data_IF_596490116295
#
_entry.id   IF_596490116295
#
_cell.length_a   1.000
_cell.length_b   1.000
_cell.length_c   1.000
_cell.angle_alpha   90.00
_cell.angle_beta   90.00
_cell.angle_gamma   90.00
#
_symmetry.space_group_name_H-M   'P 1'
#
loop_
_entity.id
_entity.type
_entity.pdbx_description
1 polymer ?
#
# COMPACT_ATOMS: atom_id res chain seq x y z
N UNK A 1 36.23 9.13 60.27
CA UNK A 1 35.19 8.27 58.94
C UNK A 1 33.41 8.77 58.95
N UNK A 2 33.59 9.66 57.90
CA UNK A 2 32.30 9.70 58.04
C UNK A 2 30.98 8.65 57.54
N UNK A 3 30.07 8.51 58.16
CA UNK A 3 29.23 7.38 57.72
C UNK A 3 28.69 7.93 56.76
N UNK A 4 28.71 6.97 55.78
CA UNK A 4 27.58 7.64 54.62
C UNK A 4 25.81 8.11 54.27
N UNK A 5 25.63 8.75 54.48
CA UNK A 5 23.85 9.46 54.24
C UNK A 5 23.14 8.02 53.23
N UNK A 6 22.39 7.38 54.44
CA UNK A 6 21.59 6.51 53.82
C UNK A 6 20.01 7.77 53.59
N UNK A 7 20.01 8.04 52.43
CA UNK A 7 19.22 9.36 52.17
C UNK A 7 17.46 7.94 52.53
N UNK A 8 16.36 8.06 53.16
CA UNK A 8 15.65 7.32 52.82
C UNK A 8 14.26 7.19 52.13
N UNK A 9 14.63 6.65 51.24
CA UNK A 9 13.67 6.40 50.24
C UNK A 9 12.20 6.21 50.70
N UNK A 10 11.56 7.36 50.64
CA UNK A 10 10.08 7.17 51.10
C UNK A 10 9.34 6.63 50.21
N UNK A 11 9.72 5.75 49.46
CA UNK A 11 8.60 5.08 48.13
C UNK A 11 7.87 5.41 48.56
N UNK A 12 6.70 6.16 48.79
CA UNK A 12 4.99 6.19 48.89
C UNK A 12 4.44 5.14 48.48
N UNK A 13 4.51 3.92 48.67
CA UNK A 13 3.86 3.11 48.58
C UNK A 13 2.66 3.16 49.70
N UNK A 14 1.02 3.04 49.70
CA UNK A 14 0.81 2.99 50.27
C UNK A 14 0.68 1.70 51.32
N UNK A 15 0.58 2.32 52.49
CA UNK A 15 0.76 1.53 54.46
C UNK A 15 -0.39 0.25 53.65
N UNK A 16 -1.50 0.41 53.05
CA UNK A 16 -2.71 0.02 52.90
C UNK A 16 -2.79 -0.81 52.12
N UNK A 17 -2.00 -1.21 51.14
CA UNK A 17 -1.48 -2.24 50.50
C UNK A 17 -0.91 -3.80 51.05
N UNK A 18 -1.45 -4.60 50.66
CA UNK A 18 -1.37 -6.07 50.39
C UNK A 18 0.38 -6.47 50.03
N UNK A 19 1.38 -6.83 51.46
CA UNK A 19 2.62 -6.95 50.86
C UNK A 19 3.21 -7.93 49.72
N UNK A 20 1.84 -8.74 49.54
CA UNK A 20 2.54 -9.37 48.21
C UNK A 20 2.39 -8.59 47.29
N UNK A 21 1.33 -7.99 47.20
CA UNK A 21 1.03 -6.86 45.65
C UNK A 21 1.82 -5.69 45.82
N UNK A 22 2.60 -5.43 46.79
CA UNK A 22 3.93 -4.71 47.20
C UNK A 22 5.07 -5.08 46.73
N UNK A 23 5.40 -6.35 47.19
CA UNK A 23 6.55 -7.10 46.72
C UNK A 23 6.42 -7.32 45.30
N UNK A 24 5.11 -7.56 44.41
CA UNK A 24 5.17 -8.01 42.73
C UNK A 24 5.72 -6.24 42.35
N UNK A 25 4.86 -5.06 42.83
CA UNK A 25 5.44 -3.67 42.20
C UNK A 25 7.30 -3.43 42.23
N UNK A 26 7.80 -3.82 43.30
CA UNK A 26 9.08 -3.82 43.95
C UNK A 26 9.63 -4.67 43.08
N UNK A 27 9.39 -5.77 42.70
CA UNK A 27 9.85 -6.90 41.75
C UNK A 27 10.00 -6.39 40.12
N UNK A 28 8.97 -5.96 39.55
CA UNK A 28 8.51 -4.72 38.32
C UNK A 28 9.97 -3.72 37.86
N UNK A 29 9.81 -3.51 39.21
CA UNK A 29 11.07 -2.09 39.39
C UNK A 29 12.25 -2.58 39.35
N UNK A 30 12.69 -3.76 39.19
CA UNK A 30 13.74 -4.32 39.02
C UNK A 30 14.53 -4.77 40.94
N UNK A 31 14.27 -4.85 41.83
CA UNK A 31 14.68 -5.25 42.96
C UNK A 31 14.69 -5.95 43.04
N UNK A 32 15.55 -6.76 43.96
CA UNK A 32 16.30 -8.20 44.30
C UNK A 32 15.72 -8.54 45.32
N UNK A 33 14.83 -9.77 45.50
CA UNK A 33 14.08 -10.58 46.23
C UNK A 33 14.65 -10.48 47.75
N UNK A 34 15.65 -10.20 47.83
CA UNK A 34 16.24 -10.25 49.20
C UNK A 34 16.05 -8.97 50.00
N UNK A 35 16.64 -7.80 48.71
CA UNK A 35 16.15 -6.55 49.09
C UNK A 35 14.53 -6.30 49.34
N UNK A 36 14.04 -6.56 48.42
CA UNK A 36 12.02 -6.24 48.39
C UNK A 36 11.84 -7.20 49.84
N UNK A 37 12.30 -8.32 50.41
CA UNK A 37 12.11 -8.81 52.01
C UNK A 37 12.44 -7.93 52.82
N UNK A 38 13.62 -7.32 52.86
CA UNK A 38 13.98 -6.40 53.97
C UNK A 38 13.18 -5.24 53.40
N UNK A 39 12.82 -4.95 52.71
CA UNK A 39 12.31 -3.64 52.86
C UNK A 39 10.47 -3.80 53.63
N UNK A 40 9.85 -4.60 53.24
CA UNK A 40 8.81 -5.38 53.61
C UNK A 40 8.66 -5.99 54.75
N UNK A 41 9.88 -5.96 55.18
CA UNK A 41 10.09 -7.01 56.69
C UNK A 41 9.55 -8.19 56.89
N UNK A 42 9.64 -9.20 55.45
CA UNK A 42 9.46 -10.32 55.22
C UNK A 42 9.84 -11.31 55.15
N UNK A 43 10.17 -12.56 55.37
CA UNK A 43 11.22 -13.29 55.43
C UNK A 43 11.15 -13.66 53.82
N UNK A 44 12.95 -13.77 53.40
CA UNK A 44 13.00 -14.01 51.87
C UNK A 44 12.48 -15.05 51.29
N UNK A 45 12.36 -16.24 51.73
CA UNK A 45 11.89 -17.10 51.72
C UNK A 45 10.27 -17.09 51.35
N UNK A 46 9.49 -16.26 52.01
CA UNK A 46 8.10 -16.11 51.70
C UNK A 46 7.83 -15.04 50.31
N UNK A 47 9.02 -14.76 50.22
CA UNK A 47 8.79 -13.18 48.94
C UNK A 47 9.32 -14.28 47.48
N UNK A 48 9.96 -15.31 48.13
CA UNK A 48 10.25 -16.37 47.10
C UNK A 48 9.08 -17.55 46.29
N UNK A 49 8.44 -17.60 47.84
CA UNK A 49 6.79 -18.55 47.75
C UNK A 49 5.93 -17.69 46.89
N UNK A 50 5.71 -16.26 47.24
CA UNK A 50 4.74 -15.53 46.51
C UNK A 50 5.18 -15.90 44.49
N UNK A 51 6.77 -15.09 44.44
CA UNK A 51 7.35 -15.17 43.00
C UNK A 51 6.94 -16.71 42.18
N UNK A 52 7.42 -17.65 42.90
CA UNK A 52 7.18 -19.14 42.44
C UNK A 52 5.30 -19.34 41.95
N UNK A 53 4.32 -18.85 42.78
CA UNK A 53 3.01 -19.05 42.84
C UNK A 53 2.73 -18.50 41.61
N UNK A 54 2.75 -17.17 41.54
CA UNK A 54 2.47 -16.53 40.91
C UNK A 54 3.15 -16.05 39.57
N UNK A 55 4.25 -16.72 39.38
CA UNK A 55 5.24 -17.02 38.01
C UNK A 55 5.51 -15.51 37.97
N UNK A 56 6.31 -14.86 38.34
CA UNK A 56 6.52 -13.14 38.58
C UNK A 56 7.40 -13.07 37.26
N UNK A 57 7.87 -14.43 36.86
CA UNK A 57 9.19 -14.42 35.47
C UNK A 57 8.40 -14.52 34.16
N UNK A 58 7.21 -15.28 34.62
CA UNK A 58 6.28 -15.09 33.44
C UNK A 58 5.86 -14.01 32.46
N UNK A 59 5.70 -12.53 33.11
CA UNK A 59 5.19 -11.42 32.61
C UNK A 59 6.27 -11.10 32.06
N UNK A 60 6.31 -10.61 30.52
CA UNK A 60 6.67 -9.97 29.73
C UNK A 60 6.22 -8.09 29.49
N UNK A 61 7.74 -7.70 30.00
CA UNK A 61 7.83 -5.87 29.95
C UNK A 61 6.34 -4.85 29.35
N UNK A 62 5.34 -5.76 28.50
CA UNK A 62 4.52 -5.02 28.26
C UNK A 62 3.16 -5.85 29.05
N UNK A 63 3.21 -6.80 29.50
CA UNK A 63 1.96 -7.22 30.66
C UNK A 63 2.57 -6.29 32.00
N UNK A 64 3.88 -6.35 32.33
CA UNK A 64 3.99 -5.79 33.55
C UNK A 64 3.56 -4.31 33.24
N UNK A 65 4.12 -3.50 31.93
CA UNK A 65 3.30 -1.93 31.49
C UNK A 65 1.63 -2.19 31.73
N UNK A 66 0.27 -2.70 31.12
CA UNK A 66 -0.93 -3.35 31.36
C UNK A 66 -1.08 -3.22 32.85
N UNK A 67 -0.46 -4.16 33.37
CA UNK A 67 -0.78 -4.32 34.80
C UNK A 67 -0.73 -3.31 35.63
N UNK A 68 0.43 -2.39 35.91
CA UNK A 68 0.39 -1.44 36.48
C UNK A 68 -0.58 0.04 35.94
N UNK A 69 -0.56 0.04 34.72
CA UNK A 69 -1.39 1.09 33.80
C UNK A 69 -3.14 0.68 34.71
N UNK A 70 -3.48 -0.39 34.38
CA UNK A 70 -4.47 -0.94 34.91
C UNK A 70 -5.05 0.00 36.37
N UNK A 71 -3.72 -0.67 37.46
CA UNK A 71 -4.02 -0.55 38.64
C UNK A 71 -4.36 0.71 39.06
N UNK A 72 -3.17 1.82 38.24
CA UNK A 72 -3.18 3.08 38.10
C UNK A 72 -4.68 3.57 38.03
N UNK A 73 -5.01 3.22 37.28
CA UNK A 73 -6.64 3.96 36.47
C UNK A 73 -7.29 3.19 37.34
N UNK A 74 -7.40 2.38 38.21
CA UNK A 74 -8.98 1.76 39.17
C UNK A 74 -8.84 2.78 40.21
N UNK A 75 -7.53 2.78 40.60
CA UNK A 75 -7.18 3.79 41.81
C UNK A 75 -7.71 4.88 42.06
N UNK A 76 -7.32 5.97 40.76
CA UNK A 76 -8.00 7.62 40.21
C UNK A 76 -9.09 7.15 39.95
N UNK A 77 -9.95 6.44 39.25
CA UNK A 77 -11.64 5.94 39.43
C UNK A 77 -12.26 5.83 40.50
N UNK A 78 -11.74 5.51 41.34
CA UNK A 78 -12.24 5.06 43.21
C UNK A 78 -12.16 6.12 43.80
N UNK A 79 -11.13 7.51 43.33
CA UNK A 79 -11.12 8.47 44.42
C UNK A 79 -12.50 9.13 44.69
N UNK A 80 -12.82 9.64 45.54
CA UNK A 80 -13.96 10.12 45.68
C UNK A 80 -13.99 11.64 45.07
N UNK A 81 -12.77 12.43 45.96
CA UNK A 81 -12.99 13.95 45.19
C UNK A 81 -11.99 13.71 44.38
N UNK A 82 -12.22 13.80 42.38
CA UNK A 82 -11.26 13.90 41.79
C UNK A 82 -11.10 15.85 41.27
N UNK A 83 -9.74 15.60 40.90
CA UNK A 83 -9.02 16.68 40.32
C UNK A 83 -9.18 17.20 38.88
N UNK A 84 -8.93 18.17 38.31
CA UNK A 84 -8.54 18.39 37.29
C UNK A 84 -7.48 17.95 36.63
N UNK A 85 -6.33 18.00 37.07
CA UNK A 85 -5.33 16.37 37.11
C UNK A 85 -5.51 15.48 37.29
N UNK A 86 -6.33 14.64 37.78
CA UNK A 86 -6.94 13.04 38.05
C UNK A 86 -8.14 12.45 36.86
N UNK A 87 -8.58 13.56 36.48
CA UNK A 87 -9.30 13.50 35.04
C UNK A 87 -8.40 13.68 33.65
N UNK A 88 -7.11 14.03 33.94
CA UNK A 88 -5.76 14.42 32.77
C UNK A 88 -5.29 13.41 32.90
N UNK A 89 -4.90 12.51 34.28
CA UNK A 89 -4.00 11.02 34.15
C UNK A 89 -4.80 10.00 33.73
N UNK A 90 -6.51 9.89 34.14
CA UNK A 90 -7.27 8.96 33.62
C UNK A 90 -7.48 8.76 32.54
N UNK A 91 -7.55 10.17 31.72
CA UNK A 91 -7.60 10.04 29.99
C UNK A 91 -6.31 9.77 29.06
N UNK A 92 -4.90 10.36 29.80
CA UNK A 92 -3.96 9.47 29.33
C UNK A 92 -3.57 8.06 29.90
N UNK A 93 -3.83 7.73 30.76
CA UNK A 93 -3.94 6.04 30.82
C UNK A 93 -4.91 5.25 30.17
N UNK A 94 -6.06 5.78 29.58
CA UNK A 94 -6.96 4.89 29.10
C UNK A 94 -6.54 5.17 27.49
N UNK A 95 -5.72 5.83 26.91
CA UNK A 95 -5.07 6.34 25.52
C UNK A 95 -4.12 5.26 25.38
N UNK A 96 -3.14 5.03 26.74
CA UNK A 96 -1.93 3.67 27.08
C UNK A 96 -2.59 3.04 26.44
N UNK A 97 -3.71 2.50 27.36
CA UNK A 97 -4.40 1.26 27.24
C UNK A 97 -4.53 0.72 25.94
N UNK A 98 -4.74 1.66 25.17
CA UNK A 98 -5.79 1.02 23.67
C UNK A 98 -3.92 0.77 23.04
N UNK A 99 -2.99 1.57 23.59
CA UNK A 99 -1.60 1.09 22.50
C UNK A 99 -1.36 -0.02 23.23
N UNK A 100 -1.05 -0.33 24.31
CA UNK A 100 -1.13 -1.66 24.70
C UNK A 100 -1.35 -2.86 23.88
N UNK A 101 -2.78 -2.83 23.80
CA UNK A 101 -3.68 -3.36 23.08
C UNK A 101 -3.59 -3.55 21.73
N UNK A 102 -3.30 -2.99 20.76
CA UNK A 102 -2.78 -2.72 19.45
C UNK A 102 -1.21 -3.65 19.80
N UNK A 103 -0.56 -3.17 20.46
CA UNK A 103 0.83 -3.76 20.48
C UNK A 103 0.66 -5.39 20.85
N UNK A 104 -0.21 -5.86 21.43
CA UNK A 104 -0.71 -6.96 21.56
C UNK A 104 -1.47 -7.17 20.80
N UNK A 105 -1.67 -7.33 20.18
CA UNK A 105 -2.73 -7.58 18.65
C UNK A 105 -1.54 -7.54 17.77
N UNK A 106 -0.78 -6.98 17.38
CA UNK A 106 0.59 -6.99 16.37
C UNK A 106 1.49 -8.12 16.89
N UNK A 107 1.94 -8.26 18.36
CA UNK A 107 2.56 -8.98 18.39
C UNK A 107 1.94 -11.21 18.48
N UNK A 108 0.66 -10.97 18.20
CA UNK A 108 0.34 -12.03 17.98
C UNK A 108 -0.51 -12.23 16.84
N UNK A 109 0.22 -11.35 15.56
CA UNK A 109 0.38 -11.83 14.46
C UNK A 109 -0.60 -11.23 13.85
N UNK A 110 -0.69 -10.16 14.17
CA UNK A 110 -1.28 -8.73 13.42
C UNK A 110 0.03 -7.99 12.42
N UNK A 111 -1.00 -6.49 11.72
CA UNK A 111 0.06 -6.52 10.61
C UNK A 111 0.16 -4.58 11.52
N UNK A 112 1.35 -4.17 10.47
CA UNK A 112 1.58 -2.69 10.90
C UNK A 112 0.50 -1.99 10.88
N UNK A 113 -0.65 -1.96 10.40
CA UNK A 113 -2.14 -1.45 10.27
C UNK A 113 -2.90 -1.24 11.52
N UNK A 114 -2.40 -2.43 12.19
CA UNK A 114 -2.77 -2.53 13.76
C UNK A 114 -2.38 -1.40 14.81
N UNK A 115 -0.75 -1.06 14.24
CA UNK A 115 -0.07 -0.18 15.49
C UNK A 115 -0.60 0.65 14.99
N UNK A 116 -0.78 1.40 13.34
CA UNK A 116 -1.01 2.72 13.13
C UNK A 116 -2.70 2.96 12.24
N UNK A 117 -3.75 4.20 13.37
CA UNK A 117 -4.85 4.07 12.85
C UNK A 117 -4.90 5.03 11.35
N UNK A 118 -3.68 5.85 10.70
CA UNK A 118 -3.72 6.61 10.01
C UNK A 118 -3.41 5.60 8.53
N UNK A 119 -2.40 4.24 9.19
CA UNK A 119 -2.68 3.52 7.63
C UNK A 119 -3.43 2.68 7.21
N UNK A 120 -4.68 2.46 7.99
CA UNK A 120 -5.80 2.16 7.98
C UNK A 120 -6.80 2.88 7.09
N UNK A 121 -6.40 4.39 7.74
CA UNK A 121 -7.05 4.90 6.63
C UNK A 121 -6.78 5.53 5.34
N UNK A 122 -5.39 5.20 5.23
CA UNK A 122 -5.03 5.55 3.93
C UNK A 122 -5.38 4.59 3.21
N UNK A 123 -5.92 3.32 3.86
CA UNK A 123 -5.93 2.23 2.63
C UNK A 123 -7.76 1.73 2.66
N UNK A 124 -8.43 2.77 3.28
CA UNK A 124 -9.96 2.46 3.53
C UNK A 124 -10.76 3.48 2.35
N UNK A 125 -10.03 4.24 0.98
CA UNK A 125 -10.36 4.25 -0.42
C UNK A 125 -10.20 3.43 -1.04
N UNK A 126 -10.49 2.86 -2.56
CA UNK A 126 -10.73 2.70 -3.39
C UNK A 126 -9.60 3.04 -4.12
N UNK A 127 -8.33 2.42 -4.37
CA UNK A 127 -7.00 2.55 -5.16
C UNK A 127 -7.50 3.32 -6.61
N UNK A 128 -6.89 4.25 -6.76
CA UNK A 128 -7.18 4.56 -8.33
C UNK A 128 -5.98 3.35 -9.33
N UNK A 129 -7.00 2.63 -9.47
CA UNK A 129 -5.78 1.90 -11.13
C UNK A 129 -4.79 2.87 -11.49
N UNK A 130 -3.40 2.33 -11.79
CA UNK A 130 -2.31 3.16 -12.09
C UNK A 130 -2.98 3.88 -13.59
N UNK A 131 -3.06 4.77 -13.84
CA UNK A 131 -3.63 5.53 -15.17
C UNK A 131 -2.81 3.94 -16.40
N UNK A 132 -3.37 3.60 -17.37
CA UNK A 132 -2.86 2.48 -18.39
C UNK A 132 -2.67 3.11 -19.23
N UNK A 133 -1.38 2.81 -20.53
CA UNK A 133 -1.29 2.87 -21.64
C UNK A 133 -1.40 4.71 -22.11
N UNK A 134 -0.66 5.21 -21.19
CA UNK A 134 -0.96 6.94 -21.55
C UNK A 134 0.40 7.28 -22.66
N UNK A 135 0.26 8.14 -23.57
CA UNK A 135 1.22 8.78 -24.44
C UNK A 135 1.26 10.27 -24.10
N UNK A 136 2.92 10.51 -23.37
CA UNK A 136 3.05 12.30 -23.54
C UNK A 136 3.10 12.95 -24.87
N UNK A 137 2.93 13.91 -24.79
CA UNK A 137 3.26 15.03 -26.71
C UNK A 137 3.95 14.47 -26.78
N UNK A 138 5.13 15.04 -25.98
CA UNK A 138 6.67 14.31 -26.52
C UNK A 138 6.50 13.23 -27.33
N UNK A 139 5.97 11.80 -26.53
CA UNK A 139 6.07 10.91 -26.99
C UNK A 139 5.08 10.52 -28.67
N UNK A 140 3.86 11.43 -28.48
CA UNK A 140 3.28 11.35 -29.95
C UNK A 140 4.33 11.85 -30.95
N UNK A 141 4.43 13.29 -30.61
CA UNK A 141 5.80 13.98 -31.78
C UNK A 141 6.85 12.89 -32.47
N UNK A 142 7.62 12.01 -31.38
CA UNK A 142 8.53 11.33 -31.36
C UNK A 142 8.01 10.30 -32.32
N UNK A 143 6.66 9.48 -32.16
CA UNK A 143 6.19 8.74 -33.06
C UNK A 143 5.95 9.26 -34.13
N UNK A 144 5.68 10.45 -34.87
CA UNK A 144 5.43 10.68 -36.28
C UNK A 144 6.19 10.80 -36.63
N UNK A 145 7.51 11.81 -36.25
CA UNK A 145 8.85 11.66 -36.54
C UNK A 145 9.46 10.54 -37.01
N UNK A 146 9.68 9.39 -36.20
CA UNK A 146 9.77 7.92 -36.09
C UNK A 146 9.16 7.18 -37.87
N UNK A 147 8.14 7.60 -37.92
CA UNK A 147 6.44 6.88 -38.49
C UNK A 147 7.34 7.71 -39.95
N UNK A 148 7.41 8.87 -39.79
CA UNK A 148 7.50 9.92 -41.13
C UNK A 148 9.10 9.28 -41.40
N UNK A 149 9.67 9.55 -41.13
CA UNK A 149 11.40 8.75 -41.31
C UNK A 149 11.73 7.40 -42.07
N UNK A 150 11.23 6.40 -41.22
CA UNK A 150 10.99 5.00 -41.81
C UNK A 150 10.19 5.25 -42.86
N UNK A 151 9.36 5.69 -43.35
CA UNK A 151 7.91 5.22 -44.44
C UNK A 151 9.38 5.46 -45.75
N UNK A 152 8.69 4.55 -46.59
CA UNK A 152 9.01 4.24 -47.86
C UNK A 152 8.14 5.27 -48.79
N UNK A 153 8.88 5.34 -50.20
CA UNK A 153 7.75 6.55 -51.25
C UNK A 153 6.74 6.00 -51.74
N UNK A 154 5.84 4.57 -51.54
CA UNK A 154 5.11 3.75 -51.98
C UNK A 154 4.34 4.07 -50.80
N UNK A 155 4.85 4.01 -49.51
CA UNK A 155 4.02 3.80 -48.17
C UNK A 155 3.52 5.39 -48.16
N UNK A 156 4.52 6.49 -48.93
CA UNK A 156 3.68 8.08 -48.20
C UNK A 156 2.75 8.02 -49.52
N UNK A 157 2.31 7.11 -50.34
CA UNK A 157 1.46 7.57 -51.46
C UNK A 157 -0.29 6.68 -50.90
N UNK A 158 0.28 5.89 -49.87
CA UNK A 158 -0.69 5.30 -49.24
C UNK A 158 -1.47 6.24 -47.83
N UNK A 159 0.06 7.22 -47.15
CA UNK A 159 -0.48 8.04 -46.43
C UNK A 159 -1.49 9.02 -46.55
N UNK A 160 -1.07 9.49 -47.44
CA UNK A 160 -1.89 11.06 -48.51
C UNK A 160 -3.13 10.35 -48.99
N UNK A 161 -3.18 9.56 -49.56
CA UNK A 161 -4.55 8.66 -49.60
C UNK A 161 -5.25 8.36 -48.48
N UNK A 162 -4.79 8.01 -47.33
CA UNK A 162 -5.58 7.95 -46.16
C UNK A 162 -5.85 9.11 -45.50
N UNK A 163 -5.39 10.28 -46.04
CA UNK A 163 -5.60 11.53 -45.02
C UNK A 163 -6.66 12.04 -45.93
N UNK A 164 -6.82 12.15 -47.27
CA UNK A 164 -7.58 12.25 -48.54
C UNK A 164 -8.79 11.58 -48.60
N UNK A 165 -8.86 10.48 -48.40
CA UNK A 165 -10.04 9.72 -48.89
C UNK A 165 -10.64 8.97 -47.06
N UNK A 166 -11.59 9.15 -47.43
CA UNK A 166 -12.09 8.38 -46.10
C UNK A 166 -12.08 6.77 -46.21
N UNK A 167 -12.37 6.06 -47.32
CA UNK A 167 -12.23 4.77 -47.83
C UNK A 167 -10.70 5.02 -49.20
N UNK A 168 -10.40 3.52 -48.68
CA UNK A 168 -9.32 3.45 -49.17
C UNK A 168 -8.97 2.04 -49.76
N UNK A 169 -8.95 1.46 -51.14
CA UNK A 169 -8.61 0.27 -51.13
C UNK A 169 -7.59 0.15 -51.99
N UNK A 170 -6.48 -0.59 -51.37
CA UNK A 170 -5.46 -0.65 -51.58
C UNK A 170 -4.86 -2.32 -52.26
N UNK A 171 -4.67 -2.28 -53.49
CA UNK A 171 -4.22 -3.29 -54.55
C UNK A 171 -2.44 -3.36 -53.85
N UNK A 172 -1.59 -4.48 -53.51
CA UNK A 172 -1.10 -4.34 -53.00
C UNK A 172 0.23 -5.82 -52.99
N UNK A 173 1.40 -5.53 -53.50
CA UNK A 173 2.17 -6.66 -54.03
C UNK A 173 2.53 -7.49 -52.39
N UNK A 174 2.66 -8.73 -52.69
CA UNK A 174 3.37 -9.35 -51.56
C UNK A 174 4.40 -9.26 -50.57
N UNK A 175 4.92 -9.61 -49.66
CA UNK A 175 6.30 -9.42 -48.70
C UNK A 175 6.44 -7.78 -48.86
N UNK A 176 5.68 -6.73 -49.05
CA UNK A 176 5.78 -5.50 -48.71
C UNK A 176 6.07 -4.87 -47.87
N UNK A 177 6.05 -5.13 -46.46
CA UNK A 177 5.63 -4.96 -44.76
C UNK A 177 4.13 -4.04 -44.88
N UNK A 178 3.34 -4.25 -45.16
CA UNK A 178 2.02 -3.55 -46.07
C UNK A 178 1.43 -3.96 -43.99
N UNK A 179 1.54 -4.81 -43.03
CA UNK A 179 1.22 -4.82 -42.01
C UNK A 179 1.76 -4.37 -41.00
N UNK A 180 3.02 -3.74 -41.28
CA UNK A 180 4.22 -3.06 -40.07
C UNK A 180 3.99 -1.70 -40.53
N UNK A 181 3.25 -1.29 -41.78
CA UNK A 181 2.95 -0.06 -42.31
C UNK A 181 1.66 0.50 -41.27
N UNK A 182 0.28 -0.36 -41.74
CA UNK A 182 -0.85 -0.39 -41.25
C UNK A 182 -0.75 -0.10 -39.76
N UNK A 183 -0.18 -0.69 -39.08
CA UNK A 183 -0.25 -0.66 -37.44
C UNK A 183 0.57 0.17 -37.00
N UNK A 184 1.58 1.16 -37.57
CA UNK A 184 2.10 1.97 -37.04
C UNK A 184 1.08 3.15 -37.40
N UNK A 185 0.52 3.02 -38.35
CA UNK A 185 -0.08 4.45 -39.13
C UNK A 185 -2.01 4.18 -38.06
N UNK A 186 -2.26 3.15 -37.94
CA UNK A 186 -3.49 3.22 -36.72
C UNK A 186 -3.11 3.52 -35.49
N UNK A 187 -2.21 3.16 -35.23
CA UNK A 187 -1.58 3.85 -33.29
C UNK A 187 -1.63 5.51 -33.86
N UNK A 188 -0.98 5.98 -34.85
CA UNK A 188 -0.94 7.55 -34.71
C UNK A 188 -2.24 7.89 -35.19
N UNK A 189 -2.90 7.66 -35.92
CA UNK A 189 -4.61 8.00 -36.11
C UNK A 189 -5.12 7.78 -34.84
N UNK A 190 -4.93 6.54 -34.15
CA UNK A 190 -5.72 6.34 -32.99
C UNK A 190 -5.45 7.47 -31.90
N UNK A 191 -4.01 8.13 -31.73
CA UNK A 191 -3.33 9.15 -30.70
C UNK A 191 -3.57 10.88 -31.32
N UNK A 192 -3.68 10.74 -32.23
CA UNK A 192 -3.71 12.06 -33.16
C UNK A 192 -5.30 12.79 -33.62
N UNK A 193 -6.24 11.97 -33.28
CA UNK A 193 -7.70 11.81 -34.33
C UNK A 193 -8.25 11.54 -32.47
N UNK A 194 -7.97 10.49 -32.07
CA UNK A 194 -8.51 9.96 -30.70
C UNK A 194 -9.76 8.70 -30.97
N UNK A 195 -9.69 8.37 -32.53
CA UNK A 195 -11.16 7.43 -32.95
C UNK A 195 -10.55 5.84 -32.78
N UNK A 196 -11.29 5.09 -32.29
CA UNK A 196 -10.89 3.88 -32.37
C UNK A 196 -10.44 3.31 -33.55
N UNK A 197 -9.71 2.60 -33.39
CA UNK A 197 -9.30 1.46 -34.92
C UNK A 197 -9.83 0.17 -34.57
N UNK A 198 -10.25 -0.41 -35.34
CA UNK A 198 -10.63 -1.74 -35.57
C UNK A 198 -10.06 -2.59 -36.93
N UNK A 199 -9.17 -3.42 -36.63
CA UNK A 199 -8.64 -4.54 -37.28
C UNK A 199 -9.29 -6.15 -37.76
N UNK A 200 -9.67 -6.15 -38.79
CA UNK A 200 -10.48 -7.23 -39.01
C UNK A 200 -9.99 -7.79 -40.29
N UNK A 201 -9.56 -8.79 -40.02
CA UNK A 201 -8.85 -10.16 -40.86
C UNK A 201 -8.94 -11.13 -40.61
N UNK A 202 -9.10 -11.72 -41.91
CA UNK A 202 -8.90 -12.94 -42.19
C UNK A 202 -8.90 -14.38 -41.27
N UNK A 203 -7.68 -14.37 -40.54
CA UNK A 203 -7.15 -15.08 -39.21
C UNK A 203 -6.62 -14.33 -37.79
N UNK A 204 -7.35 -15.20 -37.08
CA UNK A 204 -6.50 -14.76 -35.53
C UNK A 204 -5.19 -14.29 -35.35
N UNK A 205 -4.31 -14.96 -36.14
CA UNK A 205 -3.14 -14.86 -36.41
C UNK A 205 -2.72 -13.96 -36.92
N UNK A 206 -3.06 -13.42 -37.79
CA UNK A 206 -2.95 -11.91 -38.72
C UNK A 206 -2.93 -10.84 -37.54
N UNK A 207 -4.37 -10.78 -37.03
CA UNK A 207 -4.72 -9.68 -36.16
C UNK A 207 -3.32 -9.78 -34.85
N UNK A 208 -2.94 -11.06 -34.21
CA UNK A 208 -1.54 -11.09 -33.40
C UNK A 208 -0.47 -10.52 -33.92
N UNK A 209 -0.31 -10.45 -35.05
CA UNK A 209 0.97 -9.57 -35.98
C UNK A 209 0.54 -8.45 -35.84
N UNK A 210 -0.25 -7.68 -36.05
CA UNK A 210 -0.73 -6.54 -36.16
C UNK A 210 -0.52 -5.83 -34.73
N UNK A 211 -1.40 -6.70 -33.76
CA UNK A 211 -0.51 -6.48 -32.30
C UNK A 211 0.47 -6.12 -31.57
N UNK A 212 1.55 -7.06 -32.34
CA UNK A 212 2.91 -6.83 -31.74
C UNK A 212 3.27 -5.64 -32.49
N UNK A 213 3.17 -5.60 -33.44
CA UNK A 213 3.92 -4.16 -34.36
C UNK A 213 3.13 -2.54 -33.38
N UNK A 214 1.92 -3.05 -32.94
CA UNK A 214 1.41 -1.54 -32.36
C UNK A 214 2.59 -1.97 -30.84
N UNK A 215 2.62 -2.82 -30.47
CA UNK A 215 3.66 -2.70 -29.37
C UNK A 215 5.01 -2.47 -29.05
N UNK A 216 5.52 -2.88 -30.20
CA UNK A 216 7.20 -3.18 -30.49
C UNK A 216 6.71 -1.45 -31.07
N UNK A 217 6.72 -0.83 -31.75
CA UNK A 217 6.06 0.80 -32.35
C UNK A 217 6.22 1.42 -31.04
N UNK A 218 5.12 1.33 -29.94
CA UNK A 218 5.18 2.20 -28.83
C UNK A 218 6.09 2.04 -27.85
N UNK A 219 6.63 0.90 -27.54
CA UNK A 219 8.26 0.50 -26.73
C UNK A 219 9.43 1.59 -27.72
N UNK A 220 9.38 1.94 -29.06
CA UNK A 220 10.61 2.81 -29.57
C UNK A 220 10.56 4.07 -28.57
N UNK A 221 9.09 4.69 -27.89
CA UNK A 221 8.97 5.97 -27.25
C UNK A 221 9.08 5.41 -25.59
N UNK A 222 9.48 4.21 -25.40
CA UNK A 222 9.31 3.67 -23.38
C UNK A 222 8.03 3.58 -23.37
N UNK A 223 7.01 3.32 -24.18
CA UNK A 223 5.66 3.18 -23.60
C UNK A 223 5.06 1.66 -23.97
N UNK A 224 5.02 1.37 -22.48
CA UNK A 224 4.15 -0.20 -22.62
C UNK A 224 3.07 -0.42 -22.54
N UNK A 225 2.35 -0.65 -23.83
CA UNK A 225 1.05 -1.11 -24.09
C UNK A 225 0.77 -2.21 -23.64
N UNK A 226 -0.33 -2.40 -22.71
CA UNK A 226 -0.95 -4.28 -22.56
C UNK A 226 -2.38 -3.90 -22.05
N UNK A 227 -2.71 -5.16 -22.72
CA UNK A 227 -4.20 -5.57 -22.47
C UNK A 227 -4.78 -5.94 -23.81
N UNK A 228 -5.88 -6.47 -24.30
CA UNK A 228 -6.71 -7.47 -24.86
C UNK A 228 -8.07 -7.13 -24.71
N UNK A 229 -8.79 -5.81 -25.18
CA UNK A 229 -8.42 -5.16 -26.98
C UNK A 229 -7.26 -4.20 -25.86
N UNK A 230 -6.65 -3.78 -26.34
CA UNK A 230 -5.42 -2.21 -25.93
C UNK A 230 -6.28 -1.09 -25.84
N UNK A 231 -6.80 -0.86 -24.58
CA UNK A 231 -7.57 0.46 -24.42
C UNK A 231 -6.51 1.33 -23.63
N UNK A 232 -6.84 2.57 -24.35
CA UNK A 232 -6.02 4.46 -23.28
C UNK A 232 -7.50 5.10 -22.90
N UNK A 233 -6.75 5.98 -21.86
CA UNK A 233 -7.96 6.21 -20.73
C UNK A 233 -8.74 7.27 -21.79
N UNK A 234 -8.47 7.84 -23.41
CA UNK A 234 -8.87 8.62 -24.05
C UNK A 234 -10.25 7.48 -24.69
N UNK A 235 -10.56 6.55 -23.97
CA UNK A 235 -11.15 5.78 -24.80
C UNK A 235 -11.33 5.24 -26.58
N UNK A 236 -9.82 4.80 -26.38
CA UNK A 236 -9.41 4.89 -27.92
C UNK A 236 -8.91 2.69 -27.62
N UNK A 237 -10.13 2.52 -28.13
CA UNK A 237 -10.07 0.97 -28.14
C UNK A 237 -8.89 0.47 -29.53
N UNK A 238 -8.16 -0.30 -29.80
CA UNK A 238 -7.76 -1.32 -30.53
C UNK A 238 -8.17 -2.31 -30.93
N UNK A 239 -9.30 -2.57 -31.45
CA UNK A 239 -10.05 -4.03 -31.13
C UNK A 239 -9.65 -5.07 -32.68
N UNK A 240 -9.39 -6.26 -31.80
CA UNK A 240 -7.94 -7.33 -32.74
C UNK A 240 -9.59 -8.71 -33.02
N UNK A 241 -9.74 -8.65 -33.90
CA UNK A 241 -10.94 -9.54 -34.37
C UNK A 241 -12.25 -9.79 -35.53
N UNK A 242 -12.32 -10.83 -35.52
CA UNK A 242 -13.59 -10.97 -36.83
C UNK A 242 -14.98 -10.26 -36.37
N UNK A 243 -15.17 -10.22 -35.30
CA UNK A 243 -16.47 -8.95 -35.46
C UNK A 243 -16.88 -8.28 -34.56
N UNK A 244 -16.91 -6.93 -35.11
CA UNK A 244 -16.39 -5.67 -34.29
C UNK A 244 -17.75 -5.66 -33.47
N UNK A 245 -17.35 -5.48 -32.23
CA UNK A 245 -18.24 -4.72 -31.16
C UNK A 245 -19.43 -3.27 -31.43
N UNK A 246 -20.16 -2.66 -31.48
CA UNK A 246 -21.01 -1.61 -32.07
C UNK A 246 -20.45 -0.60 -31.05
N UNK A 247 -19.48 0.53 -31.80
CA UNK A 247 -18.85 1.71 -30.89
C UNK A 247 -19.47 2.47 -31.77
N UNK A 248 -19.35 4.02 -31.74
CA UNK A 248 -19.38 5.06 -32.21
C UNK A 248 -18.26 5.52 -32.82
N UNK A 249 -18.04 6.22 -33.81
CA UNK A 249 -16.76 6.96 -34.15
C UNK A 249 -15.22 5.92 -34.28
N UNK A 250 -15.68 5.40 -35.28
CA UNK A 250 -14.37 3.91 -35.82
C UNK A 250 -14.27 4.26 -37.04
N UNK A 251 -12.43 3.76 -37.17
CA UNK A 251 -12.10 4.11 -38.62
C UNK A 251 -11.77 1.91 -38.52
N UNK A 252 -12.44 1.22 -39.56
CA UNK A 252 -12.17 0.02 -39.47
C UNK A 252 -11.38 -0.06 -40.45
N UNK A 253 -10.01 -0.64 -40.33
CA UNK A 253 -8.96 -1.75 -41.43
C UNK A 253 -9.25 -2.81 -41.84
N UNK A 254 -9.69 -3.37 -42.86
CA UNK A 254 -9.76 -4.44 -43.35
C UNK A 254 -8.86 -4.79 -44.44
N UNK A 255 -8.21 -6.44 -43.96
CA UNK A 255 -6.63 -6.87 -44.42
C UNK A 255 -7.63 -8.35 -45.10
#
# INVERSE_FOLDING_TARGET
>A
MASPYVCPMETMTPADLDPRRQALLLYFQGYRIARIAEMLGEKAATVHSWKKRDKWGEYGPLDQMQLTTAARYCQLIMKEHKEGKDFKEIDLLARQSERHARIGKFNNGGNEADLNPNVENRNRGPRKPPEKNLFSGEQIEKLEEIFRAGMFEYQRHWWEAGIKHRIRNVLKSRQIGATYYFAREALIDALVTGRNQIFLSASKAQAHMFKQYIIEFAKEVDVELRGDPMCSERRHAVFLGPTPAPRRATTATLF
#
